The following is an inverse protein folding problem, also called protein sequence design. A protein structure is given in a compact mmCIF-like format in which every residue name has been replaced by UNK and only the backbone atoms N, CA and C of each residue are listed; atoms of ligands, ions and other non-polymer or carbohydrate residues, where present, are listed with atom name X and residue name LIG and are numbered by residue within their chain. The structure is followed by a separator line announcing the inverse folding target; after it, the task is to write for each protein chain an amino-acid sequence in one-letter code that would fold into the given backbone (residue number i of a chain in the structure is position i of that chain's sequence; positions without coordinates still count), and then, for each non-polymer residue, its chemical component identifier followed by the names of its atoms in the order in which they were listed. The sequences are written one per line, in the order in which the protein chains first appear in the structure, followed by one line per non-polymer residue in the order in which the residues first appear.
data_IF_363562275004
#
_entry.id   IF_363562275004
#
_cell.length_a   1.000
_cell.length_b   1.000
_cell.length_c   1.000
_cell.angle_alpha   90.00
_cell.angle_beta   90.00
_cell.angle_gamma   90.00
#
_symmetry.space_group_name_H-M   'P 1'
#
loop_
_entity.id
_entity.type
_entity.pdbx_description
1 polymer ?
#
# COMPACT_ATOMS: atom_id res chain seq x y z
N UNK A 1 8.08 13.32 22.98
CA UNK A 1 7.17 13.79 21.66
C UNK A 1 7.71 14.52 21.22
N UNK A 2 8.53 15.80 21.91
CA UNK A 2 9.34 17.07 21.32
C UNK A 2 10.37 16.75 20.32
N UNK A 3 11.40 14.93 20.63
CA UNK A 3 12.40 15.33 19.58
C UNK A 3 11.63 14.07 17.98
N UNK A 4 10.65 13.73 18.15
CA UNK A 4 9.98 13.00 16.73
C UNK A 4 9.67 14.18 15.94
N UNK A 5 9.25 15.56 15.70
CA UNK A 5 9.44 16.43 15.17
C UNK A 5 10.68 16.95 14.88
N UNK A 6 11.67 17.28 15.43
CA UNK A 6 12.76 17.32 14.79
C UNK A 6 13.66 16.46 14.25
N UNK A 7 13.35 15.55 14.49
CA UNK A 7 13.93 14.11 13.74
C UNK A 7 13.37 13.62 12.40
N UNK A 8 11.83 13.88 12.31
CA UNK A 8 11.03 13.64 10.90
C UNK A 8 11.44 14.53 10.11
N UNK A 9 12.34 13.87 9.09
CA UNK A 9 12.96 14.37 8.14
C UNK A 9 12.10 14.82 7.19
N UNK A 10 11.06 14.48 6.53
CA UNK A 10 10.03 15.27 6.51
C UNK A 10 8.83 14.67 5.48
N UNK A 11 7.78 14.59 4.76
CA UNK A 11 6.31 13.91 4.68
C UNK A 11 6.60 13.27 3.07
N UNK A 12 6.26 12.45 3.07
CA UNK A 12 6.24 11.93 1.71
C UNK A 12 5.65 10.40 1.63
N UNK A 13 4.24 10.67 0.52
CA UNK A 13 3.83 9.24 0.62
C UNK A 13 3.93 8.09 -0.36
N UNK A 14 5.50 8.10 -0.52
CA UNK A 14 6.43 7.37 -1.47
C UNK A 14 7.32 7.04 -0.17
N UNK A 15 7.49 6.95 1.11
CA UNK A 15 8.15 6.96 2.00
C UNK A 15 7.64 6.11 3.51
N UNK A 16 8.38 5.16 4.17
CA UNK A 16 8.02 4.78 5.13
C UNK A 16 8.93 4.36 6.24
N UNK A 17 8.47 4.54 7.55
CA UNK A 17 9.18 4.93 8.84
C UNK A 17 8.97 3.56 9.57
N UNK A 18 10.09 2.70 9.88
CA UNK A 18 9.80 1.81 10.69
C UNK A 18 11.06 1.69 11.85
N UNK A 19 10.64 1.81 13.29
CA UNK A 19 11.10 1.81 14.56
C UNK A 19 10.63 0.80 15.44
N UNK A 20 10.86 -0.04 16.35
CA UNK A 20 12.88 0.58 16.37
C UNK A 20 13.42 -0.26 15.45
N UNK A 21 14.89 -0.44 15.59
CA UNK A 21 16.23 -1.46 15.25
C UNK A 21 15.75 -2.77 15.83
N UNK A 22 15.97 -3.49 15.03
CA UNK A 22 15.45 -4.78 15.48
C UNK A 22 17.09 -5.97 15.92
N UNK A 23 16.92 -6.82 16.57
CA UNK A 23 18.40 -7.31 17.10
C UNK A 23 17.77 -8.71 16.02
N UNK A 24 19.11 -9.33 15.46
CA UNK A 24 19.68 -10.68 14.45
C UNK A 24 20.66 -11.16 15.23
N UNK A 25 20.67 -12.66 14.77
CA UNK A 25 22.25 -13.19 15.00
C UNK A 25 23.25 -12.94 13.52
N UNK A 26 23.96 -12.23 14.07
CA UNK A 26 25.34 -12.37 12.80
C UNK A 26 26.17 -13.01 12.83
N UNK A 27 26.29 -13.76 11.94
CA UNK A 27 26.98 -15.20 11.56
C UNK A 27 28.65 -14.72 12.14
N UNK A 28 29.26 -13.41 11.29
CA UNK A 28 30.21 -13.04 10.62
C UNK A 28 30.43 -12.81 12.25
N UNK A 29 30.27 -11.82 13.44
CA UNK A 29 30.23 -11.49 14.47
C UNK A 29 30.11 -12.89 15.73
N UNK A 30 29.51 -14.11 15.63
CA UNK A 30 28.96 -14.81 16.26
C UNK A 30 28.21 -14.08 17.57
N UNK A 31 27.30 -13.57 17.36
CA UNK A 31 26.96 -12.45 18.07
C UNK A 31 25.51 -11.85 18.16
N UNK A 32 24.52 -11.84 18.93
CA UNK A 32 23.70 -10.94 18.23
C UNK A 32 23.69 -9.29 18.05
N UNK A 33 23.62 -8.90 17.11
CA UNK A 33 23.85 -6.96 17.27
C UNK A 33 22.29 -6.52 16.91
N UNK A 34 22.18 -5.44 17.21
CA UNK A 34 20.90 -4.16 16.64
C UNK A 34 21.01 -3.96 15.46
N UNK A 35 20.42 -4.04 14.16
CA UNK A 35 20.55 -3.76 12.72
C UNK A 35 18.71 -2.61 12.67
N UNK A 36 19.12 -1.77 11.42
CA UNK A 36 17.69 -1.10 10.64
C UNK A 36 16.87 -2.24 10.35
N UNK A 37 15.52 -1.98 10.50
CA UNK A 37 14.77 -2.91 10.22
C UNK A 37 14.54 -3.07 8.60
N UNK A 38 14.85 -1.87 7.82
CA UNK A 38 14.57 -1.46 6.35
C UNK A 38 14.77 -3.25 5.48
N UNK A 39 15.89 -3.59 6.02
CA UNK A 39 15.93 -4.85 4.19
C UNK A 39 14.85 -6.29 4.95
N UNK A 40 14.92 -6.21 6.66
CA UNK A 40 13.87 -7.34 6.61
C UNK A 40 12.15 -6.68 6.36
N UNK A 41 11.97 -5.43 6.31
CA UNK A 41 10.45 -5.04 5.73
C UNK A 41 10.52 -5.29 4.51
N UNK A 42 11.58 -5.31 3.45
CA UNK A 42 11.30 -5.42 2.22
C UNK A 42 11.38 -6.81 2.40
N UNK A 43 11.66 -8.03 2.50
CA UNK A 43 11.54 -8.73 2.97
C UNK A 43 9.94 -9.49 3.27
N UNK A 44 9.18 -9.14 4.25
CA UNK A 44 8.03 -8.64 4.65
C UNK A 44 7.02 -8.19 3.71
N UNK A 45 7.52 -7.31 2.82
CA UNK A 45 6.86 -7.12 1.65
C UNK A 45 6.65 -7.82 0.89
N UNK A 46 7.74 -8.78 0.32
CA UNK A 46 7.71 -9.19 -1.23
C UNK A 46 6.90 -10.88 -0.26
N UNK A 47 7.21 -11.14 0.58
CA UNK A 47 6.31 -12.20 1.04
C UNK A 47 4.86 -11.80 1.19
N UNK A 48 4.56 -10.45 1.91
CA UNK A 48 3.24 -10.67 1.63
C UNK A 48 2.33 -10.35 0.52
N UNK A 49 3.07 -9.59 -0.37
CA UNK A 49 2.94 -9.60 -2.28
C UNK A 49 2.71 -10.79 -2.53
N UNK A 50 3.41 -11.76 -2.30
CA UNK A 50 3.28 -12.98 -3.27
C UNK A 50 2.50 -14.04 -2.55
N UNK A 51 2.00 -13.76 -1.40
CA UNK A 51 0.75 -14.73 -0.66
C UNK A 51 -0.50 -14.30 -0.62
N UNK A 52 -0.42 -12.68 -0.74
CA UNK A 52 -1.86 -11.97 -0.63
C UNK A 52 -1.97 -11.02 -1.62
N UNK A 53 -0.85 -10.61 -1.94
CA UNK A 53 -1.31 -9.39 -2.70
C UNK A 53 -0.71 -7.86 -2.71
N UNK A 54 -0.66 -6.87 -3.44
CA UNK A 54 0.04 -5.88 -3.16
C UNK A 54 -1.05 -5.02 -2.17
N UNK A 55 -2.33 -5.28 -2.18
CA UNK A 55 -3.34 -4.60 -1.80
C UNK A 55 -3.10 -4.57 -0.48
N UNK A 56 -2.97 -5.83 0.22
CA UNK A 56 -2.94 -6.31 1.76
C UNK A 56 -1.75 -5.46 2.40
N UNK A 57 -2.09 -4.38 3.30
CA UNK A 57 -1.32 -4.04 4.39
C UNK A 57 -0.17 -4.97 4.59
N UNK A 58 1.30 -4.34 4.74
CA UNK A 58 2.82 -5.21 5.33
C UNK A 58 2.44 -5.44 7.00
N UNK A 59 1.36 -5.19 7.66
CA UNK A 59 1.71 -5.07 8.99
C UNK A 59 0.71 -6.34 9.64
N UNK A 60 1.07 -6.54 10.78
CA UNK A 60 0.72 -8.14 11.87
C UNK A 60 1.24 -8.91 11.03
N UNK A 61 2.67 -8.72 10.56
CA UNK A 61 3.55 -9.58 9.94
C UNK A 61 4.34 -10.10 10.81
N UNK A 62 4.60 -11.29 11.38
CA UNK A 62 6.22 -11.50 11.88
C UNK A 62 7.53 -11.30 11.15
N UNK A 63 8.35 -10.61 11.85
CA UNK A 63 9.65 -10.25 11.23
C UNK A 63 10.33 -11.58 11.27
N UNK A 64 10.72 -12.28 10.37
CA UNK A 64 11.43 -13.55 9.86
C UNK A 64 12.86 -13.45 10.73
N UNK A 65 13.48 -14.36 11.34
CA UNK A 65 15.34 -13.61 11.99
C UNK A 65 15.29 -12.74 13.24
N UNK A 66 14.11 -11.85 13.21
CA UNK A 66 14.45 -10.95 14.27
C UNK A 66 13.75 -11.93 16.13
N UNK A 67 15.04 -11.39 16.91
CA UNK A 67 15.27 -11.94 17.99
C UNK A 67 14.53 -11.13 19.04
N UNK A 68 14.79 -9.76 18.89
CA UNK A 68 14.45 -8.89 19.90
C UNK A 68 13.96 -7.09 18.95
N UNK A 69 13.56 -6.43 19.34
CA UNK A 69 13.31 -5.08 19.38
C UNK A 69 14.05 -4.35 20.40
N UNK A 70 14.71 -3.60 19.63
CA UNK A 70 15.79 -2.82 20.05
C UNK A 70 15.15 -1.65 21.62
N UNK A 71 13.79 -1.01 20.96
CA UNK A 71 12.88 -0.75 22.09
C UNK A 71 11.76 -1.75 22.35
N UNK A 72 11.27 -1.52 23.54
CA UNK A 72 10.04 -1.92 23.73
C UNK A 72 8.95 -0.76 24.09
N UNK A 73 7.80 -0.94 22.86
CA UNK A 73 6.79 0.32 22.39
C UNK A 73 5.60 -0.32 23.36
N UNK A 74 4.81 0.83 24.47
CA UNK A 74 3.31 0.27 24.53
C UNK A 74 2.73 1.16 23.70
N UNK A 75 1.37 0.62 23.56
CA UNK A 75 0.69 1.47 23.25
C UNK A 75 0.35 3.16 23.08
N UNK A 76 0.34 3.45 24.53
CA UNK A 76 0.57 4.84 24.35
C UNK A 76 1.41 5.57 23.85
N UNK A 77 2.96 4.81 23.98
CA UNK A 77 4.11 5.89 22.95
C UNK A 77 3.50 5.85 21.54
N UNK A 78 3.21 4.52 21.15
CA UNK A 78 2.62 4.04 19.32
C UNK A 78 1.50 4.90 18.86
N UNK A 79 0.90 5.27 20.21
CA UNK A 79 0.08 6.28 19.51
C UNK A 79 0.16 7.84 19.42
N UNK A 80 1.55 7.84 20.12
CA UNK A 80 1.97 9.30 19.81
C UNK A 80 2.80 9.30 18.27
N UNK A 81 2.85 8.19 18.31
CA UNK A 81 3.78 7.83 16.65
C UNK A 81 3.44 7.84 15.40
N UNK A 82 1.88 6.74 15.61
CA UNK A 82 1.34 6.75 14.41
C UNK A 82 1.15 7.77 13.20
N UNK A 83 0.63 9.13 13.87
CA UNK A 83 0.16 10.39 13.25
C UNK A 83 0.96 10.77 11.98
N UNK A 84 2.07 10.52 12.32
CA UNK A 84 3.50 10.68 12.19
C UNK A 84 4.02 9.66 11.00
N UNK A 85 3.05 9.10 11.05
CA UNK A 85 3.54 8.06 10.08
C UNK A 85 5.09 7.22 10.51
N UNK A 86 4.96 7.16 11.56
CA UNK A 86 6.03 6.14 12.39
C UNK A 86 5.81 4.67 12.92
N UNK A 87 6.16 3.68 11.70
CA UNK A 87 5.28 2.01 12.14
C UNK A 87 6.46 1.68 12.97
N UNK A 88 5.75 0.98 13.68
CA UNK A 88 6.48 0.98 14.98
C UNK A 88 6.57 -0.86 14.98
N UNK A 89 7.31 -1.55 15.56
CA UNK A 89 7.74 -3.10 15.46
C UNK A 89 7.39 -3.49 17.33
N UNK A 90 7.00 -4.24 17.50
CA UNK A 90 6.74 -4.69 18.79
C UNK A 90 6.67 -6.35 18.63
N UNK A 91 7.16 -6.45 20.21
CA UNK A 91 6.74 -7.93 20.53
C UNK A 91 5.79 -8.24 20.91
N UNK A 92 4.95 -9.35 20.06
CA UNK A 92 3.65 -9.46 20.10
C UNK A 92 3.52 -11.09 20.23
N UNK A 93 3.18 -12.12 21.47
CA UNK A 93 2.91 -13.45 21.43
C UNK A 93 4.30 -14.25 21.35
N UNK A 94 5.36 -13.16 21.75
CA UNK A 94 6.13 -13.92 21.41
C UNK A 94 7.16 -13.89 20.45
N UNK A 95 6.45 -13.33 19.34
CA UNK A 95 7.32 -12.77 17.85
C UNK A 95 7.43 -11.41 17.97
N UNK A 96 8.50 -11.00 17.28
CA UNK A 96 8.86 -9.91 16.92
C UNK A 96 8.05 -9.23 15.70
N UNK A 97 7.06 -8.40 15.47
CA UNK A 97 6.03 -8.19 14.55
C UNK A 97 5.72 -6.72 14.08
N UNK A 98 5.85 -6.68 12.56
CA UNK A 98 5.39 -4.95 11.88
C UNK A 98 3.83 -4.77 12.40
N UNK A 99 3.85 -3.66 13.28
CA UNK A 99 2.94 -3.76 14.19
C UNK A 99 2.35 -1.79 13.26
N UNK A 100 2.52 -1.10 12.15
CA UNK A 100 1.88 -0.36 11.36
C UNK A 100 2.01 -0.37 9.89
N UNK A 101 1.29 0.33 8.91
CA UNK A 101 1.70 0.35 7.57
C UNK A 101 1.09 1.63 7.01
N UNK A 102 1.78 2.82 7.64
CA UNK A 102 1.75 4.26 7.30
C UNK A 102 3.10 4.63 6.76
N UNK A 103 2.48 5.84 5.64
CA UNK A 103 3.80 6.24 4.41
C UNK A 103 4.01 7.23 5.53
N UNK A 104 5.31 7.77 5.58
CA UNK A 104 6.05 8.96 6.06
C UNK A 104 5.37 10.10 5.67
N UNK A 105 5.12 10.78 7.38
CA UNK A 105 3.91 12.03 7.34
C UNK A 105 2.27 11.32 7.47
N UNK A 106 1.83 9.88 7.83
CA UNK A 106 0.80 9.40 8.31
C UNK A 106 -0.55 9.83 7.80
N UNK A 107 -1.08 10.99 8.63
CA UNK A 107 -1.95 12.05 8.50
C UNK A 107 -2.27 12.20 7.00
N UNK A 108 -1.45 12.82 7.30
CA UNK A 108 -0.84 14.26 6.69
C UNK A 108 -0.92 13.20 5.01
N UNK A 109 -0.51 12.85 4.83
CA UNK A 109 -1.08 11.77 3.35
C UNK A 109 -2.15 11.55 2.80
N UNK A 110 -3.09 11.68 3.62
CA UNK A 110 -4.56 11.54 3.10
C UNK A 110 -4.57 10.57 2.63
N UNK A 111 -5.26 10.13 1.18
CA UNK A 111 -5.53 9.62 0.12
C UNK A 111 -4.20 8.36 0.42
N UNK A 112 -2.92 8.58 0.62
CA UNK A 112 -1.81 8.10 0.50
C UNK A 112 -1.31 7.53 1.89
N UNK A 113 -2.36 8.18 3.06
CA UNK A 113 -1.88 7.45 4.44
C UNK A 113 -0.89 5.75 4.56
N UNK A 114 -1.45 4.86 4.14
CA UNK A 114 -0.87 3.75 3.78
C UNK A 114 -0.19 3.43 2.47
N UNK A 115 0.64 2.63 3.14
CA UNK A 115 1.66 1.94 2.27
C UNK A 115 1.25 0.75 1.03
N UNK A 116 0.40 0.13 2.07
CA UNK A 116 -0.55 -0.49 0.59
C UNK A 116 -1.24 -0.29 -0.38
N UNK A 117 -1.85 0.89 0.23
CA UNK A 117 -2.66 1.66 -0.86
C UNK A 117 -1.57 2.83 -1.91
N UNK A 118 -0.71 3.14 -1.27
CA UNK A 118 0.27 3.65 -2.02
C UNK A 118 1.21 2.87 -3.36
N UNK A 119 1.38 1.71 -2.76
CA UNK A 119 2.03 0.36 -3.69
C UNK A 119 1.29 -0.07 -4.08
N UNK A 120 -0.08 -0.46 -4.03
CA UNK A 120 -1.09 -0.84 -5.06
C UNK A 120 -1.14 0.19 -6.33
N UNK A 121 -1.09 1.00 -5.94
CA UNK A 121 -2.07 2.16 -7.06
C UNK A 121 -0.18 2.32 -7.69
N UNK A 122 1.16 2.28 -7.05
CA UNK A 122 2.43 2.03 -8.00
C UNK A 122 2.18 0.86 -8.88
N UNK A 123 1.72 -0.27 -7.95
CA UNK A 123 2.08 -1.53 -9.04
C UNK A 123 0.75 -1.47 -10.41
N UNK A 124 -0.59 -1.37 -10.18
CA UNK A 124 -1.62 -0.96 -11.31
C UNK A 124 -0.87 0.21 -12.15
N UNK A 125 -0.39 1.39 -12.28
CA UNK A 125 0.09 2.00 -12.52
C UNK A 125 1.19 1.42 -13.96
N UNK A 126 1.70 0.96 -13.29
CA UNK A 126 3.19 0.61 -13.59
C UNK A 126 3.15 -1.61 -14.82
N UNK A 127 1.61 -1.82 -14.26
CA UNK A 127 1.12 -3.11 -14.78
C UNK A 127 0.42 -2.59 -15.89
N UNK A 128 -0.32 -1.09 -15.95
CA UNK A 128 -1.02 -0.95 -17.05
C UNK A 128 -0.12 -0.06 -18.26
N UNK A 129 0.65 0.61 -17.64
CA UNK A 129 2.23 1.14 -18.49
C UNK A 129 2.81 0.01 -19.46
N UNK A 130 3.14 -0.85 -18.77
CA UNK A 130 3.86 -1.99 -19.42
C UNK A 130 2.80 -3.12 -20.36
N UNK A 131 1.45 -3.00 -20.03
CA UNK A 131 0.38 -4.15 -20.62
C UNK A 131 -0.22 -3.20 -21.92
N UNK A 132 -0.16 -1.81 -21.75
CA UNK A 132 -0.49 -1.17 -22.97
C UNK A 132 0.72 -0.62 -23.49
N UNK A 133 1.83 -0.77 -23.85
CA UNK A 133 2.97 -0.33 -24.46
C UNK A 133 3.19 -0.98 -25.99
N UNK A 134 1.97 -2.01 -26.13
CA UNK A 134 1.89 -1.60 -27.69
C UNK A 134 1.17 -0.77 -28.40
N UNK A 135 0.26 -0.25 -27.61
CA UNK A 135 -0.38 1.58 -28.50
C UNK A 135 0.32 2.08 -28.89
N UNK A 136 1.54 2.47 -28.54
CA UNK A 136 2.22 3.31 -29.01
C UNK A 136 2.78 3.35 -30.43
N UNK A 137 2.52 4.36 -31.65
CA UNK A 137 2.38 4.42 -32.77
C UNK A 137 1.69 3.70 -33.35
N UNK A 138 0.52 3.44 -32.75
CA UNK A 138 -0.81 3.26 -33.67
C UNK A 138 -1.38 3.98 -33.96
N UNK A 139 -2.83 4.04 -34.67
CA UNK A 139 -3.51 4.57 -35.23
C UNK A 139 -4.31 5.60 -34.09
N UNK A 140 -4.45 6.44 -33.22
CA UNK A 140 -5.41 7.26 -32.39
C UNK A 140 -6.89 7.45 -33.17
N UNK A 141 -7.10 6.22 -33.13
CA UNK A 141 -8.92 6.30 -33.73
C UNK A 141 -9.72 5.56 -32.66
N UNK A 142 -10.90 5.36 -33.04
CA UNK A 142 -11.60 4.32 -32.11
C UNK A 142 -11.65 2.77 -31.83
N UNK A 143 -10.82 2.01 -32.48
CA UNK A 143 -10.02 1.15 -32.16
C UNK A 143 -9.09 0.76 -31.42
N UNK A 144 -8.17 1.58 -31.31
CA UNK A 144 -7.44 2.06 -30.26
C UNK A 144 -8.17 2.05 -29.25
N UNK A 145 -8.89 2.86 -28.91
CA UNK A 145 -9.46 3.27 -28.07
C UNK A 145 -10.17 2.47 -27.45
N UNK A 146 -10.63 1.32 -28.45
CA UNK A 146 -11.90 0.28 -27.72
C UNK A 146 -11.01 -0.86 -27.20
N UNK A 147 -9.99 -1.17 -27.88
CA UNK A 147 -8.34 -2.18 -27.77
C UNK A 147 -7.76 -1.37 -26.24
N UNK A 148 -7.54 -0.76 -25.99
CA UNK A 148 -7.44 0.17 -24.66
C UNK A 148 -8.32 -0.14 -23.64
N UNK A 149 -9.30 0.13 -23.89
CA UNK A 149 -10.42 -0.17 -22.80
C UNK A 149 -11.05 -1.66 -22.62
N UNK A 150 -10.66 -2.19 -23.41
CA UNK A 150 -10.85 -3.80 -23.23
C UNK A 150 -9.66 -4.33 -22.30
N UNK A 151 -8.07 -4.03 -22.42
CA UNK A 151 -7.29 -4.77 -21.82
C UNK A 151 -7.01 -3.85 -20.56
N UNK A 152 -7.15 -2.94 -20.48
CA UNK A 152 -7.01 -2.02 -19.17
C UNK A 152 -8.34 -2.80 -18.40
N UNK A 153 -9.55 -3.00 -18.89
CA UNK A 153 -10.71 -3.29 -18.29
C UNK A 153 -10.26 -5.18 -17.85
N UNK A 154 -9.89 -6.33 -18.25
CA UNK A 154 -9.41 -7.19 -18.39
C UNK A 154 -8.47 -7.36 -17.14
N UNK A 155 -7.36 -6.45 -17.09
CA UNK A 155 -6.09 -6.77 -16.08
C UNK A 155 -7.06 -6.21 -14.58
N UNK A 156 -8.10 -5.34 -14.11
CA UNK A 156 -8.77 -4.50 -13.73
C UNK A 156 -9.78 -5.44 -13.33
N UNK A 157 -10.83 -6.42 -13.78
CA UNK A 157 -11.44 -7.70 -13.44
C UNK A 157 -10.67 -8.16 -12.97
N UNK A 158 -9.44 -8.81 -13.08
CA UNK A 158 -8.73 -9.86 -12.44
C UNK A 158 -8.21 -9.07 -11.27
N UNK A 159 -7.97 -7.81 -11.06
CA UNK A 159 -7.61 -7.50 -9.96
C UNK A 159 -8.90 -7.65 -8.82
N UNK A 160 -9.57 -7.03 -9.17
CA UNK A 160 -11.13 -7.29 -8.63
C UNK A 160 -11.58 -8.46 -8.25
N UNK A 161 -11.36 -9.32 -8.86
CA UNK A 161 -11.70 -11.46 -8.76
C UNK A 161 -11.20 -11.48 -7.96
N UNK A 162 -9.80 -11.33 -8.06
CA UNK A 162 -8.53 -11.45 -6.53
C UNK A 162 -8.38 -10.43 -5.10
N UNK A 163 -10.17 -9.61 -4.87
CA UNK A 163 -10.01 -9.10 -4.08
C UNK A 163 -9.27 -7.98 -3.99
N UNK A 164 -8.98 -7.59 -4.59
CA UNK A 164 -7.87 -5.82 -4.57
C UNK A 164 -8.51 -4.70 -4.60
N UNK A 165 -9.84 -5.07 -5.42
CA UNK A 165 -10.57 -3.73 -5.60
C UNK A 165 -11.99 -4.05 -4.69
N UNK A 166 -12.54 -3.00 -4.02
CA UNK A 166 -13.88 -3.20 -3.06
C UNK A 166 -14.77 -2.81 -4.23
N UNK A 167 -16.04 -3.48 -4.29
CA UNK A 167 -17.11 -3.54 -4.82
C UNK A 167 -18.01 -4.75 -5.24
N UNK A 168 -18.99 -4.86 -5.05
CA UNK A 168 -20.08 -5.84 -5.41
C UNK A 168 -20.16 -6.44 -6.96
N UNK A 169 -19.65 -5.42 -7.79
CA UNK A 169 -19.43 -5.86 -9.18
C UNK A 169 -18.57 -5.05 -9.85
N UNK A 170 -17.82 -5.47 -10.99
CA UNK A 170 -16.85 -4.47 -11.46
C UNK A 170 -16.68 -3.01 -11.45
N UNK A 171 -18.30 -2.91 -11.89
CA UNK A 171 -18.54 -1.43 -12.04
C UNK A 171 -18.41 -0.28 -10.95
N UNK A 172 -18.83 -0.92 -10.14
CA UNK A 172 -18.54 -0.35 -8.51
C UNK A 172 -16.85 -0.41 -8.14
N UNK A 173 -15.94 -1.26 -8.25
CA UNK A 173 -14.57 -1.34 -8.46
C UNK A 173 -14.01 -0.53 -8.89
N UNK A 174 -14.54 -0.59 -10.36
CA UNK A 174 -13.02 0.20 -11.50
C UNK A 174 -14.66 1.13 -12.60
N UNK A 175 -14.12 1.84 -13.43
CA UNK A 175 -14.30 2.54 -14.55
C UNK A 175 -12.89 2.63 -15.61
N UNK A 176 -13.17 2.75 -16.64
CA UNK A 176 -11.72 2.73 -17.48
C UNK A 176 -12.74 3.84 -19.25
N UNK A 177 -12.05 5.06 -19.12
CA UNK A 177 -12.98 5.86 -20.28
C UNK A 177 -11.62 6.46 -21.87
N UNK A 178 -11.75 5.72 -22.56
CA UNK A 178 -10.71 5.94 -23.15
C UNK A 178 -11.74 6.36 -25.18
N UNK A 179 -12.14 7.41 -25.39
CA UNK A 179 -13.57 7.68 -26.28
C UNK A 179 -13.04 9.00 -26.57
N UNK A 180 -14.11 9.06 -28.00
CA UNK A 180 -14.05 11.00 -28.02
C UNK A 180 -14.10 12.11 -26.90
N UNK A 181 -14.57 11.72 -26.12
CA UNK A 181 -14.78 12.60 -25.27
C UNK A 181 -13.44 12.86 -24.16
N UNK A 182 -12.68 11.85 -23.96
CA UNK A 182 -11.16 11.67 -23.41
C UNK A 182 -10.25 12.08 -24.53
N UNK A 183 -11.01 12.02 -25.79
CA UNK A 183 -9.82 12.31 -26.87
C UNK A 183 -10.36 13.13 -27.79
N UNK A 184 -10.72 14.52 -27.87
CA UNK A 184 -10.89 14.81 -28.50
C UNK A 184 -9.95 15.37 -30.15
N UNK A 185 -10.36 16.40 -31.22
CA UNK A 185 -9.32 16.06 -32.05
C UNK A 185 -8.40 17.34 -31.70
N UNK A 186 -8.35 18.27 -30.79
CA UNK A 186 -7.01 18.99 -30.42
C UNK A 186 -5.81 18.14 -29.52
N UNK A 187 -6.52 16.96 -29.02
CA UNK A 187 -5.45 15.89 -28.25
C UNK A 187 -4.76 15.11 -29.12
N UNK A 188 -5.70 14.48 -30.18
CA UNK A 188 -5.78 13.58 -31.00
C UNK A 188 -4.07 14.29 -32.42
N UNK A 189 -4.31 15.28 -32.16
CA UNK A 189 -3.03 16.72 -33.41
C UNK A 189 -2.00 16.94 -32.64
N UNK A 190 -2.07 16.15 -31.21
CA UNK A 190 -0.91 16.56 -30.57
C UNK A 190 -0.30 14.67 -30.40
N UNK A 191 -1.15 14.06 -30.94
CA UNK A 191 -0.51 12.61 -30.68
C UNK A 191 -0.63 11.90 -29.50
N UNK A 192 -1.77 12.22 -28.67
CA UNK A 192 -1.71 11.59 -27.61
C UNK A 192 -3.16 11.17 -27.52
N UNK A 193 -2.84 10.10 -26.38
CA UNK A 193 -4.48 9.32 -26.12
C UNK A 193 -4.29 9.42 -24.43
N UNK A 194 -5.50 9.66 -24.50
CA UNK A 194 -6.05 9.97 -22.37
C UNK A 194 -7.10 8.79 -22.50
N UNK A 195 -7.11 7.98 -21.35
CA UNK A 195 -7.41 7.19 -20.40
C UNK A 195 -7.50 7.36 -19.53
N UNK A 196 -8.85 7.57 -18.41
CA UNK A 196 -9.15 7.84 -17.22
C UNK A 196 -9.51 6.45 -16.46
N UNK A 197 -8.95 6.51 -15.26
CA UNK A 197 -9.33 5.29 -14.79
C UNK A 197 -9.54 5.54 -13.35
N UNK A 198 -10.73 5.02 -12.89
CA UNK A 198 -10.86 5.19 -11.61
C UNK A 198 -11.31 4.07 -10.90
N UNK A 199 -10.03 3.94 -9.30
CA UNK A 199 -10.31 2.26 -9.33
C UNK A 199 -11.01 2.41 -7.55
N UNK A 200 -11.20 1.97 -6.67
CA UNK A 200 -12.21 1.90 -5.48
C UNK A 200 -11.14 0.75 -4.44
N UNK A 201 -10.41 1.38 -4.21
CA UNK A 201 -9.29 0.50 -3.23
C UNK A 201 -9.95 0.17 -1.90
N UNK A 202 -9.18 -0.75 -1.25
CA UNK A 202 -9.62 -1.74 -0.51
C UNK A 202 -8.83 -0.80 0.48
N UNK A 203 -9.41 -0.08 1.91
CA UNK A 203 -8.98 0.45 3.17
C UNK A 203 -8.62 -0.49 4.26
N UNK A 204 -7.50 -0.72 4.83
CA UNK A 204 -7.22 -1.57 5.67
C UNK A 204 -7.88 -0.75 6.85
N UNK A 205 -8.53 -2.34 8.20
CA UNK A 205 -9.03 -1.87 9.49
C UNK A 205 -8.03 -1.58 10.55
N UNK A 206 -8.36 -0.50 10.90
CA UNK A 206 -7.05 0.16 11.73
C UNK A 206 -7.34 -0.19 12.92
N UNK A 207 -8.28 0.13 13.01
CA UNK A 207 -9.19 -0.01 14.23
C UNK A 207 -10.47 -1.23 14.20
N UNK A 208 -11.06 -1.95 15.24
CA UNK A 208 -12.30 -2.58 15.67
C UNK A 208 -13.03 -2.16 17.15
N UNK A 209 -13.80 -1.70 16.91
CA UNK A 209 -14.35 -1.02 18.20
C UNK A 209 -15.69 -2.23 18.28
N UNK A 210 -15.39 -2.88 19.45
CA UNK A 210 -16.77 -3.52 19.61
C UNK A 210 -17.24 -2.88 20.92
N UNK A 211 -18.82 -2.96 20.08
CA UNK A 211 -19.97 -2.35 21.16
C UNK A 211 -20.74 -3.04 22.01
N UNK A 212 -20.25 -3.50 23.18
CA UNK A 212 -21.31 -4.30 24.03
C UNK A 212 -22.27 -3.74 25.00
N UNK A 213 -23.60 -3.51 24.69
CA UNK A 213 -24.85 -3.32 25.42
C UNK A 213 -25.30 -4.30 26.40
N UNK A 214 -26.00 -4.24 27.71
CA UNK A 214 -26.78 -5.42 27.91
C UNK A 214 -28.32 -5.32 27.43
N UNK A 215 -28.53 -6.11 26.75
CA UNK A 215 -30.23 -6.19 26.48
C UNK A 215 -30.92 -6.44 27.37
N UNK A 216 -32.21 -6.32 27.48
CA UNK A 216 -33.23 -7.07 28.59
C UNK A 216 -34.39 -7.38 27.45
N UNK A 217 -33.55 -8.46 27.51
CA UNK A 217 -35.21 -9.26 26.38
C UNK A 217 -36.46 -9.40 27.21
N UNK A 218 -37.63 -8.88 26.75
CA UNK A 218 -38.68 -8.74 27.04
C UNK A 218 -39.44 -9.41 26.13
#
# INVERSE_FOLDING_TARGET
TEDVQKLKPFTSSYAALYFPWIQVYDPASDSNIYIPPSGHIAGVYARVDGQRGVHKAPANETILGALASKYNLSKAKQDGLNPDGINCIRKLNGNIRVWGARTLGGDANTEFKYVNIRRHFSYLRDSIDKGTQWSVFEPNDAELWAKIRRNVSAFLTNEWRNGALFGATPQEAFFVKCDAETNPPEVRDLGQVITEIGVAVVKPAEFVIFRISQWSGS
#
